data_IF_502420557841
#
_entry.id   IF_502420557841
#
_cell.length_a   1.000
_cell.length_b   1.000
_cell.length_c   1.000
_cell.angle_alpha   90.00
_cell.angle_beta   90.00
_cell.angle_gamma   90.00
#
_symmetry.space_group_name_H-M   'P 1'
#
loop_
_entity.id
_entity.type
_entity.pdbx_description
1 polymer ?
#
# COMPACT_ATOMS: atom_id res chain seq x y z
N UNK A 1 12.20 -25.21 -17.91
CA UNK A 1 13.41 -24.24 -17.64
C UNK A 1 12.96 -22.81 -18.17
N UNK A 2 12.64 -21.74 -17.17
CA UNK A 2 13.36 -20.41 -17.59
C UNK A 2 13.92 -20.60 -16.13
N UNK A 3 14.90 -20.62 -15.82
CA UNK A 3 15.92 -19.79 -14.63
C UNK A 3 16.21 -18.56 -15.04
N UNK A 4 15.90 -17.51 -14.44
CA UNK A 4 15.96 -16.26 -14.25
C UNK A 4 16.57 -15.59 -13.09
N UNK A 5 18.06 -15.92 -13.43
CA UNK A 5 18.78 -15.35 -12.54
C UNK A 5 19.92 -14.19 -13.21
N UNK A 6 19.20 -12.99 -13.06
CA UNK A 6 19.50 -11.86 -13.14
C UNK A 6 18.18 -10.46 -12.75
N UNK A 7 18.55 -9.78 -12.87
CA UNK A 7 18.07 -8.53 -11.82
C UNK A 7 16.62 -7.95 -13.10
N UNK A 8 15.40 -8.63 -12.72
CA UNK A 8 14.39 -8.23 -13.94
C UNK A 8 13.26 -8.67 -12.96
N UNK A 9 12.65 -7.74 -11.67
CA UNK A 9 11.41 -8.01 -11.42
C UNK A 9 11.34 -6.18 -11.14
N UNK A 10 11.63 -5.06 -11.69
CA UNK A 10 11.51 -4.00 -11.27
C UNK A 10 10.22 -3.84 -12.35
N UNK A 11 8.80 -4.41 -11.48
CA UNK A 11 7.54 -3.75 -12.01
C UNK A 11 7.86 -2.46 -11.91
N UNK A 12 6.88 -2.09 -13.21
CA UNK A 12 7.21 -0.09 -13.28
C UNK A 12 6.35 0.29 -11.99
N UNK A 13 7.00 0.99 -10.81
CA UNK A 13 6.28 0.53 -9.85
C UNK A 13 5.54 2.28 -10.44
N UNK A 14 4.40 2.47 -10.10
CA UNK A 14 3.74 3.36 -10.19
C UNK A 14 4.00 4.67 -9.76
N UNK A 15 4.48 5.94 -10.10
CA UNK A 15 5.28 7.51 -10.02
C UNK A 15 4.14 7.48 -8.54
N UNK A 16 4.83 8.13 -7.49
CA UNK A 16 4.58 8.44 -5.99
C UNK A 16 4.55 10.33 -6.78
N UNK A 17 3.87 11.26 -7.06
CA UNK A 17 4.22 12.62 -6.87
C UNK A 17 3.09 13.66 -6.95
N UNK A 18 3.67 14.29 -5.94
CA UNK A 18 2.85 15.68 -5.36
C UNK A 18 1.92 16.23 -6.65
N UNK A 19 0.54 16.20 -6.83
CA UNK A 19 -0.78 16.42 -7.75
C UNK A 19 -0.71 15.53 -8.63
N UNK A 20 -0.06 13.90 -8.63
CA UNK A 20 -1.02 13.14 -9.38
C UNK A 20 -1.61 12.14 -8.47
N UNK A 21 -2.49 11.33 -9.29
CA UNK A 21 -3.83 10.43 -8.16
C UNK A 21 -2.53 9.61 -7.80
N UNK A 22 -3.50 9.63 -6.50
CA UNK A 22 -2.06 8.41 -5.64
C UNK A 22 -2.65 6.82 -6.03
N UNK A 23 -1.61 6.35 -5.96
CA UNK A 23 -1.70 4.74 -6.52
C UNK A 23 -2.68 3.95 -6.04
N UNK A 24 -4.09 2.95 -6.53
CA UNK A 24 -5.02 2.42 -5.69
C UNK A 24 -3.83 1.39 -5.08
N UNK A 25 -4.52 0.70 -4.21
CA UNK A 25 -4.28 -0.21 -3.23
C UNK A 25 -5.76 -1.01 -2.49
N UNK A 26 -5.59 -1.86 -2.19
CA UNK A 26 -6.34 -2.93 -1.77
C UNK A 26 -5.92 -3.55 -0.29
N UNK A 27 -6.34 -3.68 0.84
CA UNK A 27 -5.29 -4.39 1.66
C UNK A 27 -6.54 -4.94 2.87
N UNK A 28 -5.86 -5.91 4.09
CA UNK A 28 -6.96 -6.09 4.58
C UNK A 28 -5.93 -5.50 5.94
N UNK A 29 -7.17 -5.28 7.02
CA UNK A 29 -6.85 -4.33 7.70
C UNK A 29 -7.57 -4.77 9.25
N UNK A 30 -7.19 -4.50 10.20
CA UNK A 30 -7.77 -4.59 11.36
C UNK A 30 -8.55 -3.23 11.82
N UNK A 31 -10.34 -3.26 12.10
CA UNK A 31 -10.97 -2.17 12.19
C UNK A 31 -11.93 -2.95 13.48
N UNK A 32 -12.18 -2.19 14.39
CA UNK A 32 -13.15 -2.55 15.75
C UNK A 32 -13.09 -4.35 16.09
N UNK A 33 -11.93 -4.59 16.40
CA UNK A 33 -11.81 -5.84 16.50
C UNK A 33 -12.07 -6.97 15.59
N UNK A 34 -12.16 -6.49 14.08
CA UNK A 34 -12.62 -7.20 12.94
C UNK A 34 -11.10 -7.08 11.77
N UNK A 35 -10.83 -8.15 11.48
CA UNK A 35 -10.31 -8.11 9.98
C UNK A 35 -10.93 -7.55 8.75
N UNK A 36 -11.06 -6.82 8.15
CA UNK A 36 -11.64 -5.84 6.97
C UNK A 36 -11.03 -6.01 5.88
N UNK A 37 -11.45 -5.54 4.90
CA UNK A 37 -10.83 -5.15 3.23
C UNK A 37 -11.03 -3.55 3.16
N UNK A 38 -9.80 -3.31 3.17
CA UNK A 38 -9.66 -1.60 2.53
C UNK A 38 -9.69 -1.22 1.68
N UNK A 39 -10.26 -0.46 0.53
CA UNK A 39 -9.60 -0.04 -0.34
C UNK A 39 -9.24 1.49 -0.78
N UNK A 40 -8.53 2.14 -1.58
CA UNK A 40 -8.40 3.27 -1.52
C UNK A 40 -9.09 4.37 -2.08
N UNK A 41 -10.40 3.37 -3.11
CA UNK A 41 -11.65 3.66 -3.57
C UNK A 41 -12.64 4.31 -2.79
N UNK A 42 -12.61 3.55 -1.70
CA UNK A 42 -13.96 3.76 -0.83
C UNK A 42 -13.96 4.72 -0.12
N UNK A 43 -12.59 5.66 -0.15
CA UNK A 43 -12.44 7.13 0.35
C UNK A 43 -12.50 8.20 -0.30
N UNK A 44 -12.98 8.12 -1.40
CA UNK A 44 -13.12 9.30 -2.42
C UNK A 44 -14.45 10.12 -2.41
N UNK A 45 -13.55 11.20 -2.24
CA UNK A 45 -14.48 12.55 -2.05
C UNK A 45 -14.37 12.51 -0.07
N UNK A 46 -13.63 12.32 0.46
CA UNK A 46 -13.26 12.56 1.55
C UNK A 46 -11.03 12.82 1.86
N UNK A 47 -10.97 13.85 2.57
CA UNK A 47 -9.71 13.71 3.22
C UNK A 47 -9.43 12.90 3.84
N UNK A 48 -7.84 11.95 3.03
CA UNK A 48 -7.34 11.00 3.82
C UNK A 48 -6.36 11.37 4.15
N UNK A 49 -5.34 10.74 5.34
CA UNK A 49 -3.99 10.81 5.74
C UNK A 49 -3.65 9.24 5.56
N UNK A 50 -2.84 8.63 4.95
CA UNK A 50 -2.00 7.27 4.87
C UNK A 50 -0.67 7.59 5.42
N UNK A 51 -0.59 7.05 6.35
CA UNK A 51 0.77 6.72 7.05
C UNK A 51 1.77 5.61 6.72
N UNK A 52 2.76 5.53 6.64
CA UNK A 52 3.32 4.54 6.81
C UNK A 52 4.84 4.05 8.21
N UNK A 53 4.41 3.13 8.65
CA UNK A 53 5.41 2.91 9.63
C UNK A 53 6.34 1.84 9.83
N UNK A 54 7.30 1.61 10.42
CA UNK A 54 8.21 0.35 9.98
C UNK A 54 7.91 -0.81 10.71
N UNK A 55 7.39 -1.13 12.01
CA UNK A 55 6.98 -2.48 12.57
C UNK A 55 6.58 -2.34 13.92
N UNK A 56 5.06 -2.64 13.33
CA UNK A 56 4.66 -3.11 15.17
C UNK A 56 5.87 -3.65 16.55
N UNK A 57 5.21 -2.96 17.53
CA UNK A 57 5.92 -3.46 18.89
C UNK A 57 7.98 -3.11 18.20
N UNK A 58 8.02 -1.81 18.02
CA UNK A 58 9.83 -1.57 18.72
C UNK A 58 9.95 -1.03 20.46
N UNK A 59 11.01 -1.50 20.63
CA UNK A 59 11.13 -1.79 22.15
C UNK A 59 11.29 -0.07 22.65
N UNK A 60 11.01 -0.28 23.83
CA UNK A 60 11.14 1.37 24.47
C UNK A 60 12.04 1.11 25.74
#
# INVERSE_FOLDING_TARGET
MKKCLTESCVQECPRIGIGERAPNFCTSAYYCGREIEVCLEDYLGKWLLVFFYSSDFTFV
#
